data_IF_001319823202
#
_entry.id   IF_001319823202
#
_cell.length_a   1.000
_cell.length_b   1.000
_cell.length_c   1.000
_cell.angle_alpha   90.00
_cell.angle_beta   90.00
_cell.angle_gamma   90.00
#
_symmetry.space_group_name_H-M   'P 1'
#
loop_
_entity.id
_entity.type
_entity.pdbx_description
1 polymer ?
#
# COMPACT_ATOMS: atom_id res chain seq x y z
N UNK A 1 -3.74 -5.62 16.63
CA UNK A 1 -5.34 -4.97 17.11
C UNK A 1 -5.60 -4.54 16.06
N UNK A 2 -6.82 -4.56 15.78
CA UNK A 2 -7.30 -3.22 14.50
C UNK A 2 -8.60 -1.81 14.99
N UNK A 3 -8.17 -0.74 14.99
CA UNK A 3 -8.58 0.04 15.31
C UNK A 3 -9.91 0.74 14.43
N UNK A 4 -10.57 2.17 14.64
CA UNK A 4 -11.35 2.40 13.85
C UNK A 4 -11.46 3.24 12.70
N UNK A 5 -12.26 2.94 11.33
CA UNK A 5 -11.74 3.88 10.53
C UNK A 5 -10.70 2.88 9.30
N UNK A 6 -10.44 1.53 9.21
CA UNK A 6 -9.42 0.45 8.94
C UNK A 6 -10.41 0.23 7.50
N UNK A 7 -9.65 0.25 6.35
CA UNK A 7 -10.02 -0.01 5.25
C UNK A 7 -8.21 -1.96 4.91
N UNK A 8 -8.89 -2.65 4.75
CA UNK A 8 -7.89 -3.87 4.49
C UNK A 8 -8.27 -4.42 3.25
N UNK A 9 -7.38 -4.38 1.96
CA UNK A 9 -7.71 -4.68 0.75
C UNK A 9 -7.25 -6.27 0.65
N UNK A 10 -7.64 -7.03 -0.71
CA UNK A 10 -7.63 -8.37 -0.85
C UNK A 10 -6.42 -8.99 -0.50
N UNK A 11 -5.81 -10.22 -0.30
CA UNK A 11 -4.81 -10.94 0.25
C UNK A 11 -3.58 -9.97 0.81
N UNK A 12 -3.60 -9.03 2.06
CA UNK A 12 -3.31 -8.93 3.03
C UNK A 12 -3.16 -10.02 3.46
N UNK A 13 -1.53 -10.15 4.36
CA UNK A 13 -1.06 -11.28 5.34
C UNK A 13 -0.79 -10.67 6.63
N UNK A 14 -1.31 -10.59 7.68
CA UNK A 14 -0.72 -10.27 8.90
C UNK A 14 0.46 -11.42 9.39
N UNK A 15 1.36 -11.77 9.49
CA UNK A 15 2.03 -12.71 10.06
C UNK A 15 2.71 -12.34 11.45
N UNK A 16 2.12 -13.13 12.22
CA UNK A 16 2.36 -13.09 13.80
C UNK A 16 3.29 -13.57 14.69
N UNK A 17 4.03 -14.84 14.28
CA UNK A 17 4.95 -16.04 14.33
C UNK A 17 5.59 -16.58 13.42
N UNK A 18 6.69 -16.95 13.80
CA UNK A 18 7.09 -18.25 12.94
C UNK A 18 7.87 -19.41 13.65
N UNK A 19 8.23 -20.24 12.94
CA UNK A 19 8.98 -21.83 13.17
C UNK A 19 10.47 -21.93 13.54
N UNK A 20 11.05 -20.23 13.09
CA UNK A 20 12.40 -20.79 12.78
C UNK A 20 13.05 -21.27 14.22
N UNK A 21 12.63 -21.18 15.12
CA UNK A 21 13.01 -22.44 16.54
C UNK A 21 13.01 -23.77 16.42
N UNK A 22 12.88 -24.61 15.42
CA UNK A 22 13.04 -25.23 15.31
C UNK A 22 14.06 -26.04 14.76
N UNK A 23 14.56 -24.56 13.93
CA UNK A 23 16.06 -25.03 13.17
C UNK A 23 17.25 -24.87 14.50
N UNK A 24 16.81 -23.96 15.47
CA UNK A 24 17.91 -23.85 16.77
C UNK A 24 17.50 -25.33 17.53
N UNK A 25 16.20 -25.60 17.31
CA UNK A 25 16.12 -26.82 18.38
C UNK A 25 17.26 -27.81 17.53
N UNK A 26 16.96 -28.12 16.20
CA UNK A 26 17.64 -28.94 15.38
C UNK A 26 19.04 -29.01 15.42
N UNK A 27 19.82 -27.81 16.11
CA UNK A 27 20.86 -27.74 16.35
C UNK A 27 21.60 -28.33 17.66
N UNK A 28 20.51 -27.74 18.06
CA UNK A 28 20.87 -28.04 19.95
C UNK A 28 20.79 -29.87 20.15
N UNK A 29 20.17 -30.48 19.23
CA UNK A 29 19.57 -31.69 19.06
C UNK A 29 18.54 -32.07 20.48
N UNK A 30 18.07 -30.85 21.09
CA UNK A 30 16.44 -31.26 21.82
C UNK A 30 15.39 -29.71 21.49
N UNK A 31 14.59 -29.86 22.51
CA UNK A 31 13.43 -28.69 22.69
C UNK A 31 13.65 -27.75 23.67
N UNK A 32 14.58 -26.43 23.17
CA UNK A 32 15.06 -25.23 24.54
C UNK A 32 14.63 -23.72 23.44
N UNK A 33 13.96 -24.00 22.39
CA UNK A 33 13.34 -22.69 22.14
C UNK A 33 11.83 -22.21 22.12
N UNK A 34 11.60 -21.31 22.48
CA UNK A 34 10.12 -21.12 21.79
C UNK A 34 9.87 -20.56 20.88
N UNK A 35 8.22 -20.67 20.29
CA UNK A 35 8.01 -20.04 19.17
C UNK A 35 8.04 -18.55 19.06
N UNK A 36 8.58 -17.88 18.16
CA UNK A 36 8.56 -16.38 18.33
C UNK A 36 7.08 -16.34 17.83
N UNK A 37 6.28 -15.02 18.77
CA UNK A 37 5.16 -14.33 18.14
C UNK A 37 5.06 -12.90 18.63
N UNK A 38 4.83 -12.12 17.99
CA UNK A 38 4.42 -11.14 18.31
C UNK A 38 2.85 -10.07 18.15
N UNK A 39 2.89 -9.14 18.74
CA UNK A 39 1.25 -8.28 18.38
C UNK A 39 1.66 -7.15 17.31
N UNK A 40 0.46 -6.85 16.24
CA UNK A 40 0.53 -6.21 15.24
C UNK A 40 -0.44 -5.37 15.63
N UNK A 41 -0.64 -4.14 15.88
CA UNK A 41 -1.56 -3.04 15.61
C UNK A 41 -1.71 -2.15 14.72
N UNK A 42 -3.32 -2.22 14.29
CA UNK A 42 -3.20 -1.18 13.24
C UNK A 42 -4.09 0.02 13.98
N UNK A 43 -3.66 1.06 13.55
CA UNK A 43 -4.25 2.34 14.42
C UNK A 43 -5.51 2.72 13.42
N UNK A 44 -5.68 4.13 14.32
CA UNK A 44 -7.22 4.46 12.85
C UNK A 44 -6.61 5.18 11.99
N UNK A 45 -8.13 5.42 10.82
CA UNK A 45 -7.36 6.15 10.00
C UNK A 45 -6.44 5.72 8.84
N UNK A 46 -6.70 4.14 8.98
CA UNK A 46 -5.31 3.61 7.68
C UNK A 46 -5.89 2.60 6.69
N UNK A 47 -5.34 2.61 5.17
CA UNK A 47 -5.44 1.68 4.21
C UNK A 47 -4.32 0.98 4.14
N UNK A 48 -4.45 -0.51 4.04
CA UNK A 48 -3.74 -1.13 3.83
C UNK A 48 -4.18 -2.01 2.70
N UNK A 49 -2.95 -1.53 1.33
CA UNK A 49 -2.72 -1.94 0.10
C UNK A 49 -2.86 -3.49 -0.16
N UNK A 50 -3.64 -4.15 -1.30
CA UNK A 50 -4.04 -5.28 -1.31
C UNK A 50 -2.27 -6.02 -2.05
N UNK A 51 -2.20 -7.33 -1.29
CA UNK A 51 -1.05 -7.98 -1.19
C UNK A 51 0.24 -7.30 -0.52
N UNK A 52 -0.27 -6.85 0.29
CA UNK A 52 0.99 -6.01 1.27
C UNK A 52 1.01 -7.01 2.48
N UNK A 53 1.92 -7.01 2.98
CA UNK A 53 2.33 -8.14 4.20
C UNK A 53 2.98 -7.62 5.39
N UNK A 54 2.80 -7.71 6.90
CA UNK A 54 2.71 -6.93 8.18
C UNK A 54 3.10 -8.29 8.75
N UNK A 55 4.65 -7.39 9.31
CA UNK A 55 5.48 -8.65 9.90
C UNK A 55 5.56 -8.60 11.21
N UNK A 56 5.92 -9.38 12.29
CA UNK A 56 5.37 -9.46 13.80
C UNK A 56 6.00 -8.10 14.28
N UNK A 57 5.47 -8.02 15.31
CA UNK A 57 5.75 -6.71 16.27
C UNK A 57 5.56 -5.44 15.68
N UNK A 58 4.61 -4.74 14.61
CA UNK A 58 4.58 -3.83 13.86
C UNK A 58 3.25 -3.07 14.10
N UNK A 59 3.13 -1.96 14.90
CA UNK A 59 2.55 -0.89 14.46
C UNK A 59 2.03 0.27 13.40
N UNK A 60 1.26 0.18 13.25
CA UNK A 60 0.64 0.78 11.72
C UNK A 60 -0.05 2.69 12.18
N UNK A 61 0.02 3.68 11.22
CA UNK A 61 -0.11 4.91 11.94
C UNK A 61 -0.57 5.55 12.86
N UNK A 62 -1.14 6.18 13.52
CA UNK A 62 -2.46 6.42 12.96
C UNK A 62 -2.31 7.26 11.35
N UNK A 63 -3.58 7.31 10.58
CA UNK A 63 -3.65 8.22 9.43
C UNK A 63 -2.26 7.97 8.49
N UNK A 64 -2.72 6.30 8.44
CA UNK A 64 -1.59 5.86 6.92
C UNK A 64 -2.20 5.40 5.91
N UNK A 65 -1.06 5.11 5.18
CA UNK A 65 -0.91 4.07 4.18
C UNK A 65 -0.07 3.11 3.79
N UNK A 66 -0.36 1.98 3.45
CA UNK A 66 0.16 0.88 3.21
C UNK A 66 0.19 0.68 1.61
N UNK A 67 1.00 0.89 0.99
CA UNK A 67 0.72 0.81 -0.60
C UNK A 67 0.88 -0.74 -1.00
N UNK A 68 0.09 -1.49 -2.02
CA UNK A 68 0.21 -2.05 -2.26
C UNK A 68 1.07 -3.43 -2.51
N UNK A 69 1.61 -4.64 -2.03
CA UNK A 69 2.56 -5.30 -1.97
C UNK A 69 3.55 -5.02 -1.39
N UNK A 70 3.05 -4.10 -0.61
CA UNK A 70 4.42 -3.65 0.24
C UNK A 70 4.63 -5.10 1.74
N UNK A 71 5.48 -4.82 2.27
CA UNK A 71 6.23 -5.69 3.36
C UNK A 71 6.93 -5.02 4.03
N UNK A 72 5.94 -4.81 5.50
CA UNK A 72 6.33 -3.81 6.12
C UNK A 72 6.95 -4.67 7.80
N UNK A 73 8.29 -4.06 7.77
CA UNK A 73 8.65 -5.00 8.88
C UNK A 73 9.74 -4.02 9.65
N UNK A 74 9.00 -2.43 9.91
CA UNK A 74 9.04 -1.52 10.80
C UNK A 74 7.84 -0.87 11.15
N UNK A 75 7.64 -0.10 12.13
CA UNK A 75 6.56 0.75 12.46
C UNK A 75 5.77 1.89 11.42
N UNK A 76 5.35 2.09 11.43
CA UNK A 76 4.96 2.64 10.23
C UNK A 76 4.41 4.47 10.98
N UNK A 77 5.01 5.21 10.71
CA UNK A 77 5.01 6.43 11.28
C UNK A 77 3.73 7.25 10.76
N UNK A 78 3.09 7.98 11.99
CA UNK A 78 1.60 8.74 11.56
C UNK A 78 1.50 9.65 10.56
N UNK A 79 0.80 9.63 10.04
CA UNK A 79 0.80 10.37 9.34
C UNK A 79 1.30 10.76 7.75
N UNK A 80 1.86 9.41 7.21
CA UNK A 80 2.78 8.56 6.38
C UNK A 80 2.13 8.07 5.34
N UNK A 81 2.52 7.51 4.20
CA UNK A 81 2.24 6.52 2.67
C UNK A 81 3.43 5.87 3.01
N UNK A 82 3.64 4.39 3.15
CA UNK A 82 4.77 2.94 3.18
C UNK A 82 4.78 2.42 2.09
N UNK A 83 5.59 2.23 1.18
CA UNK A 83 5.58 1.35 -0.18
C UNK A 83 6.78 0.72 -0.07
N UNK A 84 6.59 -0.34 -1.39
CA UNK A 84 7.96 -1.13 -1.05
C UNK A 84 8.64 -2.49 -0.49
N UNK A 85 9.52 -2.89 -1.09
CA UNK A 85 9.79 -4.29 0.01
C UNK A 85 11.41 -4.08 -0.13
N UNK A 86 11.63 -3.60 1.56
CA UNK A 86 11.24 -2.98 2.89
C UNK A 86 10.37 -2.07 2.26
N UNK A 87 9.20 -1.87 3.03
CA UNK A 87 8.45 -0.65 2.83
C UNK A 87 9.09 0.60 3.49
N UNK A 88 9.22 1.36 2.91
CA UNK A 88 10.03 3.05 3.26
C UNK A 88 8.73 3.60 2.75
N UNK A 89 8.70 5.40 3.38
CA UNK A 89 8.36 6.00 3.53
C UNK A 89 8.22 6.87 1.65
N UNK A 90 7.18 7.04 1.36
CA UNK A 90 6.80 7.30 -0.10
C UNK A 90 6.19 8.38 -0.02
N UNK A 91 5.50 9.13 1.04
CA UNK A 91 4.60 9.86 0.32
C UNK A 91 3.89 10.51 2.04
N UNK A 92 3.30 11.62 2.05
CA UNK A 92 2.07 11.81 3.41
C UNK A 92 1.04 11.40 3.30
N UNK A 93 0.60 11.19 3.87
CA UNK A 93 -1.05 11.04 4.26
C UNK A 93 -2.26 12.96 3.77
N UNK A 94 -1.77 13.45 4.26
CA UNK A 94 -1.95 14.64 4.09
C UNK A 94 -2.43 14.83 2.89
N UNK A 95 -0.91 14.90 1.64
CA UNK A 95 -0.76 14.93 0.07
C UNK A 95 -1.52 14.29 -0.47
N UNK A 96 -1.49 12.92 -0.22
CA UNK A 96 -2.43 12.17 -0.38
C UNK A 96 -3.89 12.34 -1.02
N UNK A 97 -4.27 12.99 0.93
CA UNK A 97 -5.26 13.07 0.77
C UNK A 97 -5.86 14.20 0.26
N UNK A 98 -5.41 15.49 -0.16
CA UNK A 98 -5.88 16.86 -0.89
C UNK A 98 -5.77 16.23 -2.50
N UNK A 99 -4.87 15.58 -2.55
CA UNK A 99 -4.71 15.18 -4.41
C UNK A 99 -6.20 14.11 -4.84
N UNK A 100 -6.41 13.19 -4.00
CA UNK A 100 -7.41 12.91 -3.72
C UNK A 100 -8.95 13.40 -4.26
N UNK A 101 -9.06 14.39 -2.88
CA UNK A 101 -9.90 15.25 -3.11
C UNK A 101 -10.10 16.38 -4.24
N UNK A 102 -8.92 16.75 -4.67
CA UNK A 102 -8.98 17.22 -6.16
C UNK A 102 -9.21 16.17 -7.42
N UNK A 103 -8.80 15.32 -7.23
CA UNK A 103 -9.80 14.15 -8.05
C UNK A 103 -11.04 14.00 -8.07
N UNK A 104 -12.00 14.02 -6.71
CA UNK A 104 -13.01 14.09 -6.23
C UNK A 104 -13.80 15.15 -6.93
N UNK A 105 -13.28 15.96 -6.81
CA UNK A 105 -14.12 17.42 -7.44
C UNK A 105 -13.87 17.37 -8.96
N UNK A 106 -13.01 17.19 -9.36
CA UNK A 106 -12.61 17.04 -11.01
C UNK A 106 -13.78 16.07 -11.59
N UNK A 107 -13.99 14.83 -11.23
CA UNK A 107 -15.02 14.22 -11.51
C UNK A 107 -16.09 14.65 -11.62
N UNK A 108 -16.34 15.04 -10.27
CA UNK A 108 -18.06 15.69 -9.50
C UNK A 108 -18.23 16.53 -10.61
N UNK A 109 -16.89 17.49 -11.60
CA UNK A 109 -17.53 18.36 -11.97
C UNK A 109 -17.90 17.73 -13.72
N UNK A 110 -17.04 16.72 -14.26
CA UNK A 110 -17.17 15.92 -15.17
C UNK A 110 -18.68 15.11 -15.28
N UNK A 111 -19.27 14.67 -13.77
CA UNK A 111 -20.82 14.27 -14.12
C UNK A 111 -21.64 15.53 -14.46
N UNK A 112 -21.38 16.72 -13.46
CA UNK A 112 -22.18 17.53 -13.39
C UNK A 112 -22.66 18.24 -14.78
N UNK A 113 -21.83 17.97 -15.97
CA UNK A 113 -21.61 18.78 -17.12
C UNK A 113 -22.24 17.75 -18.39
N UNK A 114 -22.28 16.01 -17.57
CA UNK A 114 -23.03 15.48 -18.71
C UNK A 114 -22.00 14.79 -19.87
N UNK A 115 -20.64 14.70 -18.75
CA UNK A 115 -19.53 14.15 -19.64
C UNK A 115 -19.68 12.76 -19.36
N UNK A 116 -19.57 12.01 -20.02
CA UNK A 116 -18.95 10.06 -19.86
C UNK A 116 -17.97 10.20 -18.79
N UNK A 117 -17.81 9.35 -18.05
CA UNK A 117 -16.41 9.87 -16.78
C UNK A 117 -15.67 8.64 -17.88
N UNK A 118 -15.90 7.71 -18.36
CA UNK A 118 -14.95 7.04 -18.70
C UNK A 118 -14.21 7.47 -20.22
N UNK A 119 -14.90 8.20 -20.94
CA UNK A 119 -14.86 8.69 -22.51
C UNK A 119 -13.66 10.08 -21.77
N UNK A 120 -13.90 10.23 -20.22
CA UNK A 120 -12.88 11.46 -20.20
C UNK A 120 -11.89 11.07 -19.46
N UNK A 121 -12.19 10.03 -18.95
CA UNK A 121 -10.58 9.16 -18.15
C UNK A 121 -9.71 8.95 -19.22
N UNK A 122 -10.38 8.44 -20.29
CA UNK A 122 -9.39 7.58 -21.47
C UNK A 122 -8.76 8.92 -22.37
N UNK A 123 -9.69 9.62 -22.09
CA UNK A 123 -8.72 11.12 -23.07
C UNK A 123 -7.96 11.81 -22.25
N UNK A 124 -7.94 11.94 -20.74
CA UNK A 124 -6.95 12.15 -19.92
C UNK A 124 -5.33 11.36 -20.17
N UNK A 125 -5.69 10.21 -20.19
CA UNK A 125 -4.97 9.13 -20.07
C UNK A 125 -3.84 8.98 -21.51
N UNK A 126 -4.63 9.33 -22.85
CA UNK A 126 -4.08 9.32 -23.89
C UNK A 126 -3.16 10.63 -24.24
N UNK A 127 -3.28 12.05 -23.44
CA UNK A 127 -3.14 13.14 -23.39
C UNK A 127 -1.78 12.70 -22.48
N UNK A 128 -1.45 11.99 -21.59
CA UNK A 128 -0.27 11.96 -20.74
C UNK A 128 0.66 11.17 -21.09
N UNK A 129 0.04 9.98 -22.07
CA UNK A 129 0.63 8.87 -22.59
C UNK A 129 0.83 9.23 -24.04
N UNK A 130 1.05 10.07 -25.11
CA UNK A 130 1.50 10.38 -26.21
C UNK A 130 2.85 9.89 -26.11
N UNK A 131 3.12 8.56 -26.97
CA UNK A 131 4.35 8.21 -27.55
C UNK A 131 4.48 9.46 -28.46
N UNK A 132 5.18 10.15 -29.12
CA UNK A 132 5.54 10.65 -30.48
C UNK A 132 5.87 9.37 -31.37
N UNK A 133 4.67 9.26 -32.13
CA UNK A 133 5.11 8.58 -33.12
C UNK A 133 6.05 8.80 -33.83
N UNK A 134 7.12 8.47 -34.04
CA UNK A 134 8.34 9.22 -34.44
C UNK A 134 8.09 8.58 -36.04
N UNK A 135 8.25 10.16 -36.61
CA UNK A 135 8.25 9.93 -37.85
C UNK A 135 9.51 9.53 -38.55
N UNK A 136 9.56 7.85 -38.66
CA UNK A 136 10.42 7.14 -39.21
C UNK A 136 9.81 7.23 -40.80
N UNK A 137 9.42 7.89 -41.81
CA UNK A 137 9.41 8.42 -43.06
C UNK A 137 11.32 7.66 -43.58
N UNK A 138 11.00 6.40 -44.02
CA UNK A 138 12.24 5.98 -44.99
C UNK A 138 11.05 5.38 -46.12
N UNK A 139 11.22 6.49 -46.83
CA UNK A 139 11.62 6.54 -48.05
C UNK A 139 12.18 5.28 -48.75
N UNK A 140 12.00 3.86 -49.85
CA UNK A 140 12.46 3.62 -50.09
C UNK A 140 11.93 2.34 -51.17
#
# INVERSE_FOLDING_TARGET
KVHDNVAIASNVEFTMHDIIHWIFDGMEGHRCFQEFADCIEINENVFIGAGARILPGVSVGPNAIVAAGAIVNKDVLPGTVVGGVPARVIGSFEDLMKNRKMYSDMIQSVKANNIDVDDFLWNEFSKNHKIEAGENGEEH
#
